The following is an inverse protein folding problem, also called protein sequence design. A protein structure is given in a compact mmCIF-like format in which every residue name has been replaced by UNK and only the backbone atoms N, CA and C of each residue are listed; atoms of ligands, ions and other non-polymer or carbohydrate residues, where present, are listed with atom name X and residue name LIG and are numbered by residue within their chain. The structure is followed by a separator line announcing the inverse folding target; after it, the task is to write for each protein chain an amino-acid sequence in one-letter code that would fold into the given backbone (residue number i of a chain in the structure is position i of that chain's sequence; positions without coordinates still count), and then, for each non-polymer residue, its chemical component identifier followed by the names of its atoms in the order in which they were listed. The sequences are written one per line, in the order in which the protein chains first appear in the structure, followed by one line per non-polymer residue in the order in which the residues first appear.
data_IF_114515073523
#
_entry.id   IF_114515073523
#
_cell.length_a   1.000
_cell.length_b   1.000
_cell.length_c   1.000
_cell.angle_alpha   90.00
_cell.angle_beta   90.00
_cell.angle_gamma   90.00
#
_symmetry.space_group_name_H-M   'P 1'
#
loop_
_entity.id
_entity.type
_entity.pdbx_description
1 polymer ?
#
# COMPACT_ATOMS: atom_id res chain seq x y z
N UNK A 1 19.45 -43.82 -29.94
CA UNK A 1 19.19 -43.38 -28.74
C UNK A 1 19.35 -42.27 -27.73
N UNK A 2 21.17 -41.90 -27.96
CA UNK A 2 21.54 -40.60 -27.10
C UNK A 2 21.13 -39.26 -27.47
N UNK A 3 20.55 -39.21 -28.90
CA UNK A 3 20.06 -38.53 -29.45
C UNK A 3 18.85 -37.89 -28.44
N UNK A 4 17.79 -38.77 -28.18
CA UNK A 4 16.47 -38.88 -28.04
C UNK A 4 16.54 -38.56 -26.13
N UNK A 5 18.10 -38.78 -25.30
CA UNK A 5 17.90 -38.91 -24.26
C UNK A 5 18.58 -37.15 -23.54
N UNK A 6 19.38 -36.66 -25.20
CA UNK A 6 19.85 -35.35 -25.08
C UNK A 6 18.59 -34.23 -25.35
N UNK A 7 17.61 -35.04 -25.87
CA UNK A 7 16.62 -33.95 -26.26
C UNK A 7 15.43 -33.88 -25.02
N UNK A 8 15.30 -35.21 -24.19
CA UNK A 8 14.65 -35.16 -22.91
C UNK A 8 15.44 -34.49 -21.94
N UNK A 9 16.60 -34.78 -22.08
CA UNK A 9 17.19 -33.54 -20.68
C UNK A 9 17.27 -32.33 -21.09
N UNK A 10 17.15 -31.70 -22.89
CA UNK A 10 17.14 -30.38 -22.86
C UNK A 10 16.03 -29.96 -22.19
N UNK A 11 14.46 -30.49 -23.20
CA UNK A 11 13.22 -30.19 -22.58
C UNK A 11 12.82 -30.14 -21.05
N UNK A 12 13.58 -31.11 -20.50
CA UNK A 12 13.29 -30.85 -19.15
C UNK A 12 14.51 -29.23 -18.46
N UNK A 13 15.45 -29.59 -18.83
CA UNK A 13 16.22 -28.07 -18.61
C UNK A 13 14.99 -26.75 -18.91
N UNK A 14 14.65 -26.85 -20.17
CA UNK A 14 13.80 -25.63 -20.33
C UNK A 14 12.31 -25.46 -19.64
N UNK A 15 12.14 -26.69 -19.56
CA UNK A 15 10.71 -26.71 -18.40
C UNK A 15 11.25 -26.03 -17.21
N UNK A 16 12.49 -26.73 -16.50
CA UNK A 16 12.75 -25.69 -15.36
C UNK A 16 13.16 -24.26 -15.30
N UNK A 17 13.81 -24.18 -16.22
CA UNK A 17 14.06 -23.15 -16.47
C UNK A 17 12.78 -22.08 -16.02
N UNK A 18 11.63 -22.36 -17.25
CA UNK A 18 10.54 -21.36 -17.78
C UNK A 18 10.14 -21.46 -16.04
N UNK A 19 9.78 -22.44 -15.49
CA UNK A 19 9.40 -22.53 -13.76
C UNK A 19 9.99 -21.83 -13.09
N UNK A 20 11.37 -21.91 -12.88
CA UNK A 20 12.32 -20.84 -12.17
C UNK A 20 11.87 -19.11 -12.50
N UNK A 21 11.66 -18.99 -13.88
CA UNK A 21 11.29 -17.79 -14.36
C UNK A 21 9.69 -17.26 -14.16
N UNK A 22 8.89 -18.24 -13.99
CA UNK A 22 7.48 -17.99 -13.53
C UNK A 22 7.75 -17.59 -11.98
N UNK A 23 8.32 -18.54 -11.32
CA UNK A 23 8.51 -18.58 -10.02
C UNK A 23 9.10 -16.86 -9.39
N UNK A 24 9.95 -16.81 -10.21
CA UNK A 24 10.47 -15.16 -10.01
C UNK A 24 9.30 -14.14 -10.09
N UNK A 25 8.89 -14.11 -11.46
CA UNK A 25 7.77 -13.25 -11.63
C UNK A 25 6.49 -13.32 -10.83
N UNK A 26 6.00 -14.47 -9.92
CA UNK A 26 5.21 -14.50 -9.20
C UNK A 26 5.81 -13.56 -7.95
N UNK A 27 6.80 -14.29 -6.93
CA UNK A 27 7.47 -14.05 -5.85
C UNK A 27 7.39 -12.46 -6.15
N UNK A 28 8.17 -11.60 -7.25
CA UNK A 28 7.71 -10.38 -7.37
C UNK A 28 7.07 -9.97 -7.10
N UNK A 29 5.75 -10.02 -7.99
CA UNK A 29 4.59 -9.42 -8.14
C UNK A 29 3.64 -9.57 -6.93
N UNK A 30 4.02 -10.80 -5.93
CA UNK A 30 3.89 -10.60 -4.24
C UNK A 30 4.26 -9.63 -3.87
N UNK A 31 5.87 -9.62 -3.95
CA UNK A 31 6.11 -8.70 -3.44
C UNK A 31 5.86 -6.63 -3.42
N UNK A 32 5.96 -6.89 -4.86
CA UNK A 32 5.29 -5.41 -5.17
C UNK A 32 3.71 -5.34 -5.09
N UNK A 33 3.04 -6.26 -5.34
CA UNK A 33 2.06 -5.93 -4.46
C UNK A 33 1.70 -5.69 -2.71
N UNK A 34 2.27 -6.46 -2.06
CA UNK A 34 2.30 -6.18 -1.00
C UNK A 34 2.92 -4.86 0.14
N UNK A 35 4.13 -4.23 -1.37
CA UNK A 35 4.79 -2.76 -1.13
C UNK A 35 3.90 -1.91 -1.01
N UNK A 36 2.91 -2.41 -2.65
CA UNK A 36 1.74 -0.85 -3.08
C UNK A 36 0.91 -1.19 -1.95
N UNK A 37 0.25 -2.31 -1.42
CA UNK A 37 -1.03 -2.33 -0.04
C UNK A 37 -0.39 -1.49 1.03
N UNK A 38 1.05 -1.84 1.18
CA UNK A 38 1.67 -1.13 2.37
C UNK A 38 1.53 0.58 2.34
N UNK A 39 1.84 1.06 1.16
CA UNK A 39 2.30 2.32 0.96
C UNK A 39 0.85 2.97 0.74
N UNK A 40 0.21 2.58 0.10
CA UNK A 40 -1.14 3.03 0.45
C UNK A 40 -2.13 3.00 1.38
N UNK A 41 -1.92 2.00 2.47
CA UNK A 41 -2.01 2.16 3.58
C UNK A 41 -1.59 3.00 4.59
N UNK A 42 -0.25 3.69 4.52
CA UNK A 42 0.55 4.26 4.82
C UNK A 42 0.01 6.16 4.63
N UNK A 43 -0.75 5.96 2.99
CA UNK A 43 -0.86 7.31 2.55
C UNK A 43 -2.49 7.30 3.25
N UNK A 44 -3.51 6.57 3.36
CA UNK A 44 -4.67 6.46 4.10
C UNK A 44 -4.24 7.31 5.66
N UNK A 45 -3.56 6.67 6.26
CA UNK A 45 -2.89 6.88 7.60
C UNK A 45 -2.78 8.33 7.76
N UNK A 46 -1.59 8.77 7.09
CA UNK A 46 -1.28 10.15 6.85
C UNK A 46 -2.36 11.20 6.61
N UNK A 47 -3.34 10.93 5.56
CA UNK A 47 -4.27 11.73 5.23
C UNK A 47 -5.21 11.84 6.46
N UNK A 48 -5.86 10.79 7.09
CA UNK A 48 -6.57 10.68 7.65
C UNK A 48 -6.04 11.50 9.08
N UNK A 49 -4.92 11.13 9.84
CA UNK A 49 -4.61 12.01 10.99
C UNK A 49 -4.40 13.93 10.08
N UNK A 50 -3.92 14.50 8.98
CA UNK A 50 -4.19 15.27 8.45
C UNK A 50 -5.20 16.03 8.62
N UNK A 51 -6.50 15.17 8.28
CA UNK A 51 -8.04 15.58 7.98
C UNK A 51 -8.43 15.95 9.95
N UNK A 52 -7.80 15.21 10.56
CA UNK A 52 -8.47 14.90 11.88
C UNK A 52 -7.14 15.71 12.57
N UNK A 53 -6.51 16.44 12.55
CA UNK A 53 -5.94 17.54 12.80
C UNK A 53 -6.50 18.83 12.28
N UNK A 54 -6.88 18.81 11.12
CA UNK A 54 -7.51 20.02 10.44
C UNK A 54 -8.97 20.25 11.08
N UNK A 55 -9.50 19.09 11.56
CA UNK A 55 -11.28 19.44 11.75
C UNK A 55 -10.84 19.80 13.67
N UNK A 56 -9.56 19.36 14.37
CA UNK A 56 -9.99 19.94 15.26
C UNK A 56 -9.36 20.87 15.67
N UNK A 57 -8.38 21.71 14.89
CA UNK A 57 -8.46 23.35 14.24
C UNK A 57 -9.44 23.49 14.15
N UNK A 58 -10.58 23.04 13.63
CA UNK A 58 -11.66 24.18 13.31
C UNK A 58 -12.47 24.08 14.43
N UNK A 59 -12.71 23.17 15.21
CA UNK A 59 -13.56 22.78 15.92
C UNK A 59 -12.64 23.82 17.14
N UNK A 60 -11.38 23.79 17.63
CA UNK A 60 -11.21 24.90 18.43
C UNK A 60 -11.43 26.15 18.03
N UNK A 61 -11.66 26.26 16.96
CA UNK A 61 -11.48 27.95 16.54
C UNK A 61 -12.90 27.89 16.95
N UNK A 62 -14.31 27.67 16.11
CA UNK A 62 -15.59 27.54 16.59
C UNK A 62 -15.70 27.73 18.20
N UNK A 63 -14.93 26.96 18.92
CA UNK A 63 -15.60 27.31 20.45
C UNK A 63 -14.53 28.73 21.00
N UNK A 64 -13.86 28.83 20.63
CA UNK A 64 -13.22 29.60 21.01
C UNK A 64 -13.91 31.22 20.30
N UNK A 65 -14.30 31.01 19.09
CA UNK A 65 -15.37 32.11 18.55
C UNK A 65 -16.38 32.22 19.76
N UNK A 66 -17.26 31.04 19.54
CA UNK A 66 -18.44 30.89 21.01
C UNK A 66 -17.85 31.49 21.89
N UNK A 67 -17.08 30.99 22.43
CA UNK A 67 -16.88 32.18 23.96
C UNK A 67 -16.69 32.98 24.11
N UNK A 68 -15.82 33.66 22.96
CA UNK A 68 -15.81 34.77 22.91
C UNK A 68 -17.25 36.01 22.81
N UNK A 69 -17.88 34.97 21.88
CA UNK A 69 -19.22 36.01 21.82
C UNK A 69 -20.73 35.46 23.34
N UNK A 70 -20.28 34.36 23.68
CA UNK A 70 -21.10 33.78 24.73
C UNK A 70 -21.30 35.23 26.03
N UNK A 71 -20.15 35.88 25.91
CA UNK A 71 -19.72 36.79 27.70
C UNK A 71 -20.90 37.62 27.41
N UNK A 72 -20.31 38.50 25.69
CA UNK A 72 -21.78 39.47 25.14
C UNK A 72 -23.47 39.89 25.39
N UNK A 73 -23.46 38.34 24.88
CA UNK A 73 -25.01 38.27 24.89
C UNK A 73 -25.26 37.99 26.14
N UNK A 74 -25.05 38.02 27.42
CA UNK A 74 -25.03 37.89 28.77
C UNK A 74 -24.86 39.13 29.66
N UNK A 75 -24.32 39.98 29.02
CA UNK A 75 -24.86 41.58 29.23
C UNK A 75 -25.64 42.07 28.41
#
# INVERSE_FOLDING_TARGET
MEELRSTEVLDKEIETDARRKAERILAKADSDGKALVADVAHRIEKFTEEKTAEYQKKTESYQADRDAVVPLEKE
#
